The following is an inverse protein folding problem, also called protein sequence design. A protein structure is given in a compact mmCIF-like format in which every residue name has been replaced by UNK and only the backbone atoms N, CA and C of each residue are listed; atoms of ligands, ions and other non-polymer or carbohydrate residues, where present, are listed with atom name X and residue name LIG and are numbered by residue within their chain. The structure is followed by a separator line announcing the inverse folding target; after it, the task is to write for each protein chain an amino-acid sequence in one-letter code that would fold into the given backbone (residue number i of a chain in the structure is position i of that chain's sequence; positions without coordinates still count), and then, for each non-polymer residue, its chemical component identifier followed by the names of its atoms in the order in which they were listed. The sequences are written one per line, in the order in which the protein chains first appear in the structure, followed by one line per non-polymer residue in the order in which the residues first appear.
data_IF_112687489179
#
_entry.id   IF_112687489179
#
_cell.length_a   1.000
_cell.length_b   1.000
_cell.length_c   1.000
_cell.angle_alpha   90.00
_cell.angle_beta   90.00
_cell.angle_gamma   90.00
#
_symmetry.space_group_name_H-M   'P 1'
#
loop_
_entity.id
_entity.type
_entity.pdbx_description
1 polymer ?
#
# COMPACT_ATOMS: atom_id res chain seq x y z
N UNK A 1 -7.76 9.90 -6.45
CA UNK A 1 -6.07 9.40 -6.66
C UNK A 1 -6.31 7.87 -6.84
N UNK A 2 -6.07 8.03 -8.78
CA UNK A 2 -5.67 6.89 -9.74
C UNK A 2 -4.82 7.51 -10.28
N UNK A 3 -4.04 6.87 -10.80
CA UNK A 3 -2.33 6.95 -11.78
C UNK A 3 -2.68 8.35 -12.44
N UNK A 4 -3.67 8.38 -13.16
CA UNK A 4 -4.38 9.66 -13.87
C UNK A 4 -3.59 11.12 -13.17
N UNK A 5 -3.91 10.90 -11.77
CA UNK A 5 -3.61 12.05 -10.95
C UNK A 5 -2.31 12.35 -10.83
N UNK A 6 -0.99 11.30 -11.37
CA UNK A 6 0.37 11.53 -11.12
C UNK A 6 0.87 12.25 -12.01
N UNK A 7 1.21 13.41 -11.56
CA UNK A 7 2.08 14.39 -12.89
C UNK A 7 3.39 14.05 -13.31
N UNK A 8 3.86 13.75 -13.87
CA UNK A 8 5.62 12.90 -13.95
C UNK A 8 5.67 11.86 -14.11
N UNK A 9 6.58 11.26 -14.04
CA UNK A 9 7.00 9.81 -13.56
C UNK A 9 6.26 8.08 -14.52
N UNK A 10 5.73 9.05 -15.67
CA UNK A 10 5.01 7.96 -16.68
C UNK A 10 5.99 6.59 -17.30
N UNK A 11 7.02 6.50 -17.05
CA UNK A 11 7.71 5.49 -17.28
C UNK A 11 7.69 4.32 -15.59
N UNK A 12 7.47 5.10 -14.35
CA UNK A 12 7.38 4.33 -13.66
C UNK A 12 5.58 3.98 -13.00
N UNK A 13 4.95 4.65 -13.64
CA UNK A 13 3.17 4.76 -13.82
C UNK A 13 2.85 3.41 -14.68
N UNK A 14 3.49 3.20 -15.72
CA UNK A 14 3.42 2.08 -17.12
C UNK A 14 4.09 0.87 -16.34
N UNK A 15 5.40 0.89 -15.46
CA UNK A 15 5.75 -0.56 -15.10
C UNK A 15 4.52 -0.98 -13.81
N UNK A 16 4.01 0.09 -12.93
CA UNK A 16 3.23 -0.31 -12.20
C UNK A 16 1.65 -0.85 -12.27
N UNK A 17 1.27 -0.06 -13.92
CA UNK A 17 0.20 -0.26 -14.33
C UNK A 17 0.10 -1.91 -15.04
N UNK A 18 1.68 -1.97 -15.40
CA UNK A 18 1.28 -4.02 -16.04
C UNK A 18 1.77 -4.69 -14.80
N UNK A 19 2.54 -4.35 -13.88
CA UNK A 19 1.95 -5.31 -12.31
C UNK A 19 0.86 -5.44 -12.02
N UNK A 20 -0.07 -4.50 -12.02
CA UNK A 20 -1.49 -4.66 -11.91
C UNK A 20 -2.60 -5.53 -12.31
N UNK A 21 -1.82 -5.34 -13.77
CA UNK A 21 -2.96 -6.40 -14.64
C UNK A 21 -2.08 -7.86 -14.69
N UNK A 22 -0.85 -7.86 -14.21
CA UNK A 22 0.20 -9.21 -14.17
C UNK A 22 -0.26 -10.04 -12.77
N UNK A 23 1.24 -10.21 -12.14
CA UNK A 23 1.05 -10.89 -11.31
C UNK A 23 1.95 -9.84 -10.23
N UNK A 24 1.78 -9.13 -9.17
CA UNK A 24 2.42 -8.25 -8.51
C UNK A 24 3.24 -8.87 -8.13
N UNK A 25 4.55 -8.52 -7.76
CA UNK A 25 5.71 -9.13 -6.78
C UNK A 25 5.01 -8.29 -5.44
N UNK A 26 5.56 -8.87 -4.39
CA UNK A 26 5.32 -9.65 -2.92
C UNK A 26 5.54 -7.99 -1.88
N UNK A 27 6.94 -7.40 -2.38
CA UNK A 27 7.21 -6.04 -2.18
C UNK A 27 7.44 -5.08 -3.17
N UNK A 28 7.41 -3.22 -2.61
CA UNK A 28 7.62 -2.27 -3.21
C UNK A 28 8.22 -1.76 -2.41
N UNK A 29 9.64 -0.91 -2.84
CA UNK A 29 10.23 0.15 -2.11
C UNK A 29 9.67 1.53 -2.74
N UNK A 30 9.23 2.35 -2.32
CA UNK A 30 9.20 3.64 -3.26
C UNK A 30 9.87 4.87 -2.55
N UNK A 31 11.49 4.87 -3.03
CA UNK A 31 12.40 5.94 -3.14
C UNK A 31 12.73 7.09 -3.74
N UNK A 32 12.93 8.10 -3.09
CA UNK A 32 13.26 9.58 -3.53
C UNK A 32 13.25 10.77 -2.74
N UNK A 33 13.11 11.83 -2.54
CA UNK A 33 13.22 12.89 -2.24
C UNK A 33 11.49 13.39 -1.39
N UNK A 34 11.85 14.07 0.28
CA UNK A 34 10.83 14.46 0.56
C UNK A 34 9.98 15.37 -0.31
N UNK A 35 8.71 15.11 -0.79
CA UNK A 35 7.67 15.98 -1.37
C UNK A 35 7.48 15.38 -2.94
N UNK A 36 8.42 14.15 -3.19
CA UNK A 36 8.14 13.39 -4.83
C UNK A 36 7.25 13.13 -5.09
N UNK A 37 6.25 12.98 -3.93
CA UNK A 37 4.60 11.79 -4.35
C UNK A 37 4.84 10.56 -4.00
N UNK A 38 5.76 9.89 -3.23
CA UNK A 38 6.40 8.71 -3.36
C UNK A 38 4.97 8.15 -2.45
N UNK A 39 4.29 9.14 -1.44
CA UNK A 39 3.22 8.09 -0.41
C UNK A 39 2.20 8.19 -1.59
N UNK A 40 1.86 9.29 -2.33
CA UNK A 40 0.45 9.24 -3.45
C UNK A 40 0.75 8.27 -4.26
N UNK A 41 1.45 8.37 -4.69
CA UNK A 41 1.93 6.87 -6.01
C UNK A 41 1.95 5.29 -5.37
N UNK A 42 2.54 5.43 -3.85
CA UNK A 42 2.11 4.14 -3.17
C UNK A 42 0.68 3.86 -2.82
N UNK A 43 0.15 4.65 -2.98
CA UNK A 43 -1.49 4.62 -2.16
C UNK A 43 -2.13 4.65 -3.40
N UNK A 44 -1.96 5.43 -5.10
CA UNK A 44 -2.74 4.95 -5.75
C UNK A 44 -2.65 3.72 -6.35
N UNK A 45 -1.14 3.38 -6.12
CA UNK A 45 -1.21 1.54 -6.39
C UNK A 45 -1.37 0.64 -5.83
N UNK A 46 -1.58 0.93 -4.63
CA UNK A 46 -2.60 -0.29 -3.42
C UNK A 46 -4.13 0.32 -3.73
N UNK A 47 -4.52 0.97 -4.01
CA UNK A 47 -6.02 0.90 -4.89
C UNK A 47 -6.42 0.12 -5.60
N UNK A 48 -4.75 0.52 -6.93
CA UNK A 48 -5.21 -0.08 -8.37
C UNK A 48 -5.05 -1.85 -7.60
N UNK A 49 -4.18 -1.96 -7.20
CA UNK A 49 -4.22 -3.79 -6.63
C UNK A 49 -5.68 -4.26 -5.81
N UNK A 50 -5.99 -3.47 -5.07
CA UNK A 50 -7.36 -4.01 -4.41
C UNK A 50 -8.65 -3.61 -5.39
N UNK A 51 -8.63 -2.88 -6.24
CA UNK A 51 -9.61 -2.73 -6.81
C UNK A 51 -10.30 -4.26 -7.83
N UNK A 52 -11.38 -4.14 -7.50
CA UNK A 52 -12.51 -5.22 -8.35
C UNK A 52 -12.67 -5.31 -9.48
N UNK A 53 -12.33 -3.66 -10.27
CA UNK A 53 -12.12 -3.79 -11.73
C UNK A 53 -11.64 -3.28 -12.09
N UNK A 54 -10.46 -3.29 -12.03
CA UNK A 54 -9.71 -2.67 -12.83
C UNK A 54 -9.23 -2.05 -14.60
N UNK A 55 -9.55 -1.32 -14.61
CA UNK A 55 -9.33 -0.91 -16.12
C UNK A 55 -8.25 -0.65 -16.37
N UNK A 56 -7.33 -0.95 -17.64
CA UNK A 56 -6.24 -1.18 -18.11
C UNK A 56 -5.01 -0.96 -16.62
N UNK A 57 -4.99 -1.64 -15.73
CA UNK A 57 -4.31 -1.25 -14.30
C UNK A 57 -4.71 -0.50 -13.35
N UNK A 58 -5.55 0.62 -14.19
CA UNK A 58 -6.57 1.79 -13.34
C UNK A 58 -7.41 1.44 -12.55
N UNK A 59 -7.72 1.80 -11.06
CA UNK A 59 -8.83 1.97 -10.07
C UNK A 59 -10.03 2.17 -10.82
N UNK A 60 -11.11 1.83 -11.17
CA UNK A 60 -12.29 2.35 -11.94
C UNK A 60 -13.01 3.13 -10.63
N UNK A 61 -12.56 3.56 -9.00
CA UNK A 61 -13.17 4.28 -8.12
C UNK A 61 -14.41 4.07 -8.20
N UNK A 62 -15.36 3.43 -8.53
CA UNK A 62 -16.78 3.06 -8.80
C UNK A 62 -17.09 1.49 -7.49
N UNK A 63 -16.63 0.50 -8.16
CA UNK A 63 -16.29 -0.35 -7.44
C UNK A 63 -16.70 0.20 -5.61
N UNK A 64 -16.77 -1.35 -4.56
CA UNK A 64 -17.09 -1.18 -3.58
C UNK A 64 -15.54 -1.23 -2.92
N UNK A 65 -14.72 -1.93 -3.28
CA UNK A 65 -13.35 -1.45 -3.12
C UNK A 65 -12.77 -0.44 -3.21
N UNK A 66 -12.97 0.33 -3.92
CA UNK A 66 -12.63 1.81 -4.42
C UNK A 66 -13.31 2.76 -3.18
N UNK A 67 -14.49 2.72 -3.08
CA UNK A 67 -15.15 3.40 -2.12
C UNK A 67 -14.78 3.25 -0.80
N UNK A 68 -14.58 2.22 -0.24
CA UNK A 68 -13.97 1.72 0.93
C UNK A 68 -12.90 2.36 1.23
N UNK A 69 -11.97 1.87 0.08
CA UNK A 69 -10.55 2.48 0.35
C UNK A 69 -10.26 3.94 0.22
N UNK A 70 -11.14 4.84 -0.42
CA UNK A 70 -11.29 6.00 -0.42
C UNK A 70 -11.84 6.99 1.23
N UNK A 71 -13.02 6.22 2.14
CA UNK A 71 -13.12 6.61 2.83
C UNK A 71 -12.04 5.76 4.08
N UNK A 72 -11.14 5.43 3.61
CA UNK A 72 -10.41 5.44 4.56
C UNK A 72 -10.23 3.50 5.48
N UNK A 73 -11.63 3.22 5.10
CA UNK A 73 -11.75 1.44 6.42
C UNK A 73 -12.18 0.09 5.48
N UNK A 74 -11.36 0.19 4.14
CA UNK A 74 -10.71 -0.52 3.57
C UNK A 74 -10.37 -2.16 4.58
N UNK A 75 -10.83 -3.21 4.55
CA UNK A 75 -10.66 -4.09 5.59
C UNK A 75 -9.37 -5.00 5.30
N UNK A 76 -8.92 -5.01 3.35
CA UNK A 76 -7.42 -5.31 3.09
C UNK A 76 -6.19 -4.20 3.09
N UNK A 77 -6.57 -3.22 3.46
CA UNK A 77 -5.85 -2.05 2.88
C UNK A 77 -5.11 -1.81 5.00
N UNK A 78 -3.92 -1.84 5.11
CA UNK A 78 -3.35 -1.39 6.35
C UNK A 78 -2.52 -0.27 6.25
N UNK A 79 -2.64 0.96 6.61
CA UNK A 79 -2.15 1.78 6.34
C UNK A 79 -0.57 1.88 7.82
N UNK A 80 0.18 2.01 7.84
CA UNK A 80 1.41 1.58 8.62
C UNK A 80 2.53 2.76 9.00
N UNK A 81 2.06 3.64 9.71
CA UNK A 81 3.03 4.72 10.36
C UNK A 81 3.20 4.84 12.13
N UNK A 82 3.62 5.57 11.95
CA UNK A 82 3.93 6.44 13.51
C UNK A 82 2.74 7.45 14.14
N UNK A 83 2.15 6.76 15.12
CA UNK A 83 1.54 7.13 15.92
C UNK A 83 1.31 8.16 17.24
N UNK A 84 0.63 9.50 17.27
CA UNK A 84 0.86 10.74 18.12
C UNK A 84 2.23 11.49 18.10
N UNK A 85 2.79 11.08 19.15
CA UNK A 85 4.10 12.35 19.22
C UNK A 85 5.57 11.05 18.84
N UNK A 86 5.44 10.01 18.90
CA UNK A 86 6.26 9.32 18.90
C UNK A 86 7.12 8.89 17.85
N UNK A 87 8.44 9.24 17.99
CA UNK A 87 9.67 9.32 17.24
C UNK A 87 9.76 8.43 15.91
N UNK A 88 9.52 6.84 16.40
CA UNK A 88 9.52 5.88 15.59
C UNK A 88 7.72 4.58 15.35
N UNK A 89 7.81 3.72 14.71
CA UNK A 89 6.92 2.94 14.98
C UNK A 89 6.61 1.80 15.68
N UNK A 90 6.19 2.02 16.62
CA UNK A 90 6.02 0.88 17.88
C UNK A 90 6.24 -0.66 16.87
N UNK A 91 6.95 -1.21 17.44
CA UNK A 91 7.45 -3.07 17.12
C UNK A 91 5.91 -3.73 17.14
N UNK A 92 5.11 -3.25 18.19
CA UNK A 92 4.32 -4.48 18.36
C UNK A 92 3.08 -3.99 17.46
N UNK A 93 2.47 -3.28 16.63
CA UNK A 93 2.00 -2.10 15.69
C UNK A 93 2.64 -3.14 14.18
N UNK A 94 3.89 -3.43 14.08
CA UNK A 94 3.90 -4.22 12.94
C UNK A 94 3.88 -4.98 13.23
N UNK A 95 4.21 -6.23 14.29
CA UNK A 95 3.74 -7.41 14.40
C UNK A 95 2.31 -8.24 14.66
N UNK A 96 1.49 -6.78 14.77
CA UNK A 96 -0.04 -7.00 15.05
C UNK A 96 -0.71 -6.82 13.65
N UNK A 97 -0.64 -5.67 12.97
CA UNK A 97 -0.79 -5.65 11.61
C UNK A 97 -0.31 -6.44 10.53
N UNK A 98 1.07 -7.15 10.74
CA UNK A 98 1.59 -8.00 9.64
C UNK A 98 1.62 -9.41 9.89
N UNK A 99 2.07 -9.78 11.15
CA UNK A 99 2.24 -11.31 11.40
C UNK A 99 1.14 -12.11 11.72
N UNK A 100 -0.08 -11.36 12.65
CA UNK A 100 -1.24 -12.10 12.89
C UNK A 100 -1.70 -12.15 11.36
N UNK A 101 -2.35 -10.79 10.31
CA UNK A 101 -2.75 -10.40 9.89
C UNK A 101 -3.12 -10.62 8.74
N UNK A 102 -2.11 -11.51 8.30
CA UNK A 102 -1.03 -12.01 7.16
C UNK A 102 -1.53 -13.51 6.42
N UNK A 103 -1.92 -13.82 7.94
CA UNK A 103 -2.15 -15.52 7.95
C UNK A 103 -4.10 -15.15 7.75
N UNK A 104 -4.38 -14.17 7.43
CA UNK A 104 -6.03 -14.55 7.31
C UNK A 104 -6.27 -14.49 5.92
N UNK A 105 -6.92 -14.97 5.02
CA UNK A 105 -7.22 -14.36 3.54
C UNK A 105 -7.67 -12.94 3.72
N UNK A 106 -7.62 -11.92 2.28
CA UNK A 106 -7.97 -11.25 2.08
C UNK A 106 -10.30 -11.15 2.44
N UNK A 107 -10.34 -10.16 3.08
CA UNK A 107 -11.89 -10.45 2.91
C UNK A 107 -12.89 -10.01 1.60
N UNK A 108 -12.14 -9.11 1.50
CA UNK A 108 -13.07 -8.40 -0.31
C UNK A 108 -11.98 -8.28 -1.16
N UNK A 109 -11.02 -7.78 -1.41
CA UNK A 109 -10.00 -7.96 -2.13
C UNK A 109 -9.17 -9.06 -2.93
N UNK A 110 -8.70 -9.36 -4.29
CA UNK A 110 -7.70 -10.55 -4.45
C UNK A 110 -6.26 -10.36 -3.58
N UNK A 111 -5.75 -9.35 -2.76
CA UNK A 111 -4.44 -9.32 -2.72
C UNK A 111 -5.20 -8.11 -1.35
N UNK A 112 -4.01 -8.53 -0.02
CA UNK A 112 -3.84 -7.71 1.03
C UNK A 112 -2.34 -6.73 1.09
N UNK A 113 -3.32 -5.42 1.01
CA UNK A 113 -2.03 -4.52 0.95
C UNK A 113 -1.51 -3.59 2.47
N UNK A 114 0.13 -3.60 2.99
CA UNK A 114 0.23 -3.19 3.92
C UNK A 114 1.07 -2.05 3.40
N UNK A 115 0.91 -0.68 3.16
CA UNK A 115 1.78 0.23 3.50
C UNK A 115 2.41 1.03 4.50
N UNK A 116 3.52 0.92 4.55
CA UNK A 116 4.29 1.03 5.59
C UNK A 116 5.20 1.94 5.44
N UNK A 117 5.81 3.04 6.38
CA UNK A 117 6.23 4.51 6.54
C UNK A 117 7.42 3.51 6.86
N UNK A 118 8.83 3.20 5.84
CA UNK A 118 9.87 2.64 6.34
C UNK A 118 10.75 3.88 6.72
N UNK A 119 10.34 4.88 6.31
CA UNK A 119 11.28 6.23 7.17
C UNK A 119 11.17 5.88 8.87
N UNK A 120 10.26 5.86 9.27
CA UNK A 120 9.93 5.94 10.48
C UNK A 120 10.34 4.60 11.58
N UNK A 121 10.72 3.45 10.67
CA UNK A 121 10.76 2.13 11.46
C UNK A 121 12.09 2.27 12.22
N UNK A 122 12.10 1.49 13.53
CA UNK A 122 13.45 1.04 14.26
C UNK A 122 14.02 -0.64 13.72
N UNK A 123 15.20 -0.19 13.82
CA UNK A 123 15.81 -1.43 13.87
C UNK A 123 14.80 -2.99 14.24
N UNK A 124 14.37 -3.13 15.25
CA UNK A 124 13.46 -4.09 15.76
C UNK A 124 11.92 -4.44 14.99
N UNK A 125 11.74 -3.30 14.47
CA UNK A 125 10.52 -3.70 13.49
C UNK A 125 10.69 -3.55 12.10
N UNK A 126 12.29 -3.85 11.52
CA UNK A 126 12.68 -4.19 10.61
C UNK A 126 13.22 -5.35 10.74
N UNK A 127 13.47 -5.80 11.74
CA UNK A 127 13.73 -7.33 12.42
C UNK A 127 12.39 -8.20 11.86
N UNK A 128 11.24 -7.56 12.37
CA UNK A 128 9.94 -8.34 12.79
C UNK A 128 9.54 -8.43 11.09
N UNK A 129 9.79 -7.29 10.23
CA UNK A 129 9.47 -7.88 9.00
C UNK A 129 9.98 -8.53 8.03
N UNK A 130 10.97 -9.03 8.07
CA UNK A 130 11.87 -9.86 7.49
C UNK A 130 11.52 -11.48 8.23
N UNK A 131 11.53 -11.44 8.79
CA UNK A 131 10.52 -12.66 10.14
C UNK A 131 9.39 -13.03 9.93
N UNK A 132 8.44 -12.10 9.53
CA UNK A 132 7.28 -12.44 8.97
C UNK A 132 6.77 -13.32 7.70
#
# INVERSE_FOLDING_TARGET
MTFSDIIGQQELVNRLTKAVCGVPGHAYAFLGPQGSGRRLLARAFAKALLCSSTNDGESCNQCDSCRYFNNGVHPDFTFVAREGKDKNIKVERVRHAITADVAMKPQMARHKVYLIMADDLNEPGQNALLKS
#
